data_IF_044236080497
#
_entry.id   IF_044236080497
#
_cell.length_a   1.000
_cell.length_b   1.000
_cell.length_c   1.000
_cell.angle_alpha   90.00
_cell.angle_beta   90.00
_cell.angle_gamma   90.00
#
_symmetry.space_group_name_H-M   'P 1'
#
loop_
_entity.id
_entity.type
_entity.pdbx_description
1 polymer ?
#
# COMPACT_ATOMS: atom_id res chain seq x y z
N UNK A 1 2.80 -16.55 13.76
CA UNK A 1 4.61 -15.62 13.47
C UNK A 1 4.27 -15.34 12.08
N UNK A 2 4.55 -13.91 11.74
CA UNK A 2 4.63 -13.32 10.24
C UNK A 2 6.11 -12.32 10.21
N UNK A 3 6.65 -12.93 10.26
CA UNK A 3 8.50 -12.07 10.05
C UNK A 3 8.43 -11.30 8.68
N UNK A 4 8.14 -10.05 8.33
CA UNK A 4 8.23 -9.45 7.39
C UNK A 4 9.50 -8.69 7.47
N UNK A 5 10.37 -9.92 6.89
CA UNK A 5 12.16 -8.81 6.54
C UNK A 5 11.86 -8.21 5.44
N UNK A 6 12.42 -7.25 5.24
CA UNK A 6 12.14 -6.15 4.22
C UNK A 6 13.29 -6.37 3.51
N UNK A 7 12.85 -7.28 2.33
CA UNK A 7 13.43 -7.57 1.21
C UNK A 7 14.03 -6.59 0.56
N UNK A 8 15.59 -6.60 -0.26
CA UNK A 8 16.67 -6.16 -0.76
C UNK A 8 15.95 -4.61 -2.02
N UNK A 9 15.06 -4.91 -2.78
CA UNK A 9 13.92 -4.44 -3.51
C UNK A 9 13.01 -4.64 -3.59
N UNK A 10 12.12 -3.81 -1.87
CA UNK A 10 10.69 -3.63 -1.87
C UNK A 10 9.74 -2.82 -2.74
N UNK A 11 9.51 -3.17 -4.20
CA UNK A 11 8.92 -2.76 -4.93
C UNK A 11 7.36 -2.99 -4.18
N UNK A 12 6.48 -2.53 -3.52
CA UNK A 12 5.00 -2.76 -3.08
C UNK A 12 4.33 -2.35 -4.59
N UNK A 13 3.10 -3.49 -5.04
CA UNK A 13 2.24 -3.35 -5.64
C UNK A 13 1.06 -3.04 -5.06
N UNK A 14 0.05 -1.96 -5.91
CA UNK A 14 -1.23 -1.31 -5.30
C UNK A 14 -1.85 -2.62 -4.53
N UNK A 15 -1.79 -3.67 -5.12
CA UNK A 15 -2.72 -4.74 -4.31
C UNK A 15 -2.25 -5.15 -3.24
N UNK A 16 -1.01 -5.34 -3.23
CA UNK A 16 0.20 -5.33 -1.96
C UNK A 16 -0.63 -4.33 -0.80
N UNK A 17 -0.58 -2.98 -1.22
CA UNK A 17 -0.81 -2.08 -0.44
C UNK A 17 -2.17 -2.25 0.41
N UNK A 18 -3.06 -2.31 -0.52
CA UNK A 18 -4.54 -2.03 -0.21
C UNK A 18 -4.75 -3.72 0.83
N UNK A 19 -3.74 -5.05 0.58
CA UNK A 19 -3.86 -6.17 1.14
C UNK A 19 -3.46 -5.86 2.51
N UNK A 20 -2.60 -5.19 2.94
CA UNK A 20 -2.07 -4.53 4.00
C UNK A 20 -2.59 -3.75 4.68
N UNK A 21 -3.08 -2.57 4.17
CA UNK A 21 -4.19 -1.12 4.75
C UNK A 21 -5.35 -1.94 5.38
N UNK A 22 -6.21 -3.07 4.87
CA UNK A 22 -7.30 -3.66 5.07
C UNK A 22 -7.30 -3.75 6.85
N UNK A 23 -6.04 -5.26 6.59
CA UNK A 23 -6.18 -5.13 8.30
C UNK A 23 -5.81 -4.34 9.78
N UNK A 24 -5.37 -3.31 9.17
CA UNK A 24 -5.09 -1.71 10.20
C UNK A 24 -5.90 -1.22 10.28
N UNK A 25 -7.63 -1.64 9.56
CA UNK A 25 -8.62 -0.72 10.12
C UNK A 25 -8.65 0.25 8.40
N UNK A 26 -7.62 0.35 7.07
CA UNK A 26 -7.59 1.53 6.72
C UNK A 26 -8.69 1.29 5.31
N UNK A 27 -9.63 2.51 4.94
CA UNK A 27 -10.18 1.56 3.45
C UNK A 27 -9.63 1.90 2.36
N UNK A 28 -8.95 1.86 0.93
CA UNK A 28 -8.65 2.70 -0.19
C UNK A 28 -9.65 3.20 -0.44
N UNK A 29 -9.42 4.52 -1.03
CA UNK A 29 -10.36 5.92 -1.90
C UNK A 29 -9.93 5.72 -2.76
N UNK A 30 -8.52 6.26 -3.62
CA UNK A 30 -7.98 6.02 -4.42
C UNK A 30 -6.24 6.30 -4.64
N UNK A 31 -6.31 5.82 -6.04
CA UNK A 31 -4.48 6.12 -6.66
C UNK A 31 -4.30 7.32 -7.73
N UNK A 32 -3.30 8.03 -7.02
CA UNK A 32 -3.53 8.85 -8.13
C UNK A 32 -1.73 8.86 -9.15
N UNK A 33 -1.40 9.19 -9.84
CA UNK A 33 -0.86 8.43 -10.77
C UNK A 33 0.12 10.21 -11.38
N UNK A 34 0.15 10.86 -10.51
CA UNK A 34 0.99 12.13 -11.46
C UNK A 34 2.29 11.91 -11.51
N UNK A 35 2.77 10.88 -10.58
CA UNK A 35 3.98 10.87 -10.04
C UNK A 35 4.83 9.64 -11.31
N UNK A 36 5.91 9.86 -12.24
CA UNK A 36 6.19 9.01 -13.36
C UNK A 36 6.62 7.69 -13.00
N UNK A 37 7.24 7.31 -11.96
CA UNK A 37 7.77 6.24 -11.29
C UNK A 37 6.89 5.46 -9.79
N UNK A 38 6.26 6.27 -9.09
CA UNK A 38 5.74 6.30 -8.00
C UNK A 38 3.53 5.96 -8.23
N UNK A 39 3.14 5.48 -7.46
CA UNK A 39 1.84 5.98 -7.25
C UNK A 39 1.61 6.18 -5.79
N UNK A 40 0.22 7.50 -5.53
CA UNK A 40 0.19 7.67 -4.30
C UNK A 40 -0.52 7.83 -3.96
N UNK A 41 -0.89 6.96 -2.80
CA UNK A 41 -1.96 5.92 -2.89
C UNK A 41 -2.94 6.75 -1.28
N UNK A 42 -4.23 7.28 -1.45
CA UNK A 42 -5.20 7.79 -0.43
C UNK A 42 -6.10 6.66 0.42
N UNK A 43 -6.03 6.79 1.66
CA UNK A 43 -6.69 5.65 2.58
C UNK A 43 -7.33 6.70 3.82
N UNK A 44 -8.65 5.82 4.04
CA UNK A 44 -9.66 6.62 5.06
C UNK A 44 -9.63 5.57 6.12
N UNK A 45 -9.88 6.30 7.62
CA UNK A 45 -10.14 5.57 8.38
C UNK A 45 -11.45 5.80 8.77
N UNK A 46 -12.69 5.00 9.15
CA UNK A 46 -13.75 4.89 9.89
C UNK A 46 -13.48 5.57 11.52
#
# INVERSE_FOLDING_TARGET
MIKRTVKRLHKMTQVQAKKEMSPVGLTWVRTHDYLPQQHVMAFTKE
#
